data_IF_245204221114
#
_entry.id   IF_245204221114
#
_cell.length_a   1.000
_cell.length_b   1.000
_cell.length_c   1.000
_cell.angle_alpha   90.00
_cell.angle_beta   90.00
_cell.angle_gamma   90.00
#
_symmetry.space_group_name_H-M   'P 1'
#
loop_
_entity.id
_entity.type
_entity.pdbx_description
1 polymer ?
#
# COMPACT_ATOMS: atom_id res chain seq x y z
N UNK A 1 -41.08 -34.71 -21.00
CA UNK A 1 -40.31 -33.62 -20.51
C UNK A 1 -39.97 -33.82 -18.86
N UNK A 2 -39.31 -33.80 -18.60
CA UNK A 2 -38.45 -34.07 -16.97
C UNK A 2 -38.38 -32.30 -15.95
N UNK A 3 -39.15 -31.50 -15.12
CA UNK A 3 -39.06 -30.81 -14.75
C UNK A 3 -38.36 -30.69 -13.55
N UNK A 4 -36.98 -30.06 -13.83
CA UNK A 4 -36.31 -30.34 -12.94
C UNK A 4 -36.97 -29.34 -11.28
N UNK A 5 -36.95 -29.91 -10.40
CA UNK A 5 -37.33 -29.37 -9.37
C UNK A 5 -36.12 -28.25 -8.36
N UNK A 6 -36.85 -27.53 -8.82
CA UNK A 6 -35.21 -26.44 -8.34
C UNK A 6 -35.12 -26.83 -6.54
N UNK A 7 -33.97 -26.71 -5.88
CA UNK A 7 -33.81 -26.50 -4.71
C UNK A 7 -34.66 -25.48 -3.72
N UNK A 8 -35.33 -25.64 -2.93
CA UNK A 8 -35.94 -24.90 -2.10
C UNK A 8 -34.55 -24.21 -1.07
N UNK A 9 -34.44 -23.04 -1.22
CA UNK A 9 -33.21 -22.39 -0.22
C UNK A 9 -33.88 -22.35 1.50
N UNK A 10 -33.20 -23.44 2.05
CA UNK A 10 -33.44 -23.25 3.60
C UNK A 10 -33.32 -21.84 3.79
N UNK A 11 -33.96 -21.82 5.78
CA UNK A 11 -33.77 -20.89 6.31
C UNK A 11 -31.94 -20.50 6.62
N UNK A 12 -31.40 -21.78 6.77
CA UNK A 12 -30.15 -22.18 7.06
C UNK A 12 -28.95 -21.36 5.91
N UNK A 13 -29.33 -22.04 4.39
CA UNK A 13 -28.71 -21.55 4.00
C UNK A 13 -28.56 -20.31 3.35
N UNK A 14 -30.10 -19.36 3.92
CA UNK A 14 -30.38 -17.93 3.77
C UNK A 14 -29.68 -17.18 4.81
N UNK A 15 -29.36 -17.82 5.85
CA UNK A 15 -28.55 -17.44 7.13
C UNK A 15 -27.15 -17.53 7.00
N UNK A 16 -26.81 -18.12 6.56
CA UNK A 16 -25.32 -18.74 6.29
C UNK A 16 -25.00 -17.62 4.69
N UNK A 17 -26.02 -17.24 3.97
CA UNK A 17 -25.68 -15.88 2.80
C UNK A 17 -25.39 -15.00 3.78
N UNK A 18 -26.43 -14.53 5.15
CA UNK A 18 -25.89 -13.10 5.18
C UNK A 18 -24.85 -13.35 6.48
N UNK A 19 -24.33 -14.03 6.66
CA UNK A 19 -23.40 -14.32 7.58
C UNK A 19 -21.87 -13.87 6.46
N UNK A 20 -22.24 -14.16 5.49
CA UNK A 20 -20.73 -14.15 4.41
C UNK A 20 -20.84 -12.66 3.60
N UNK A 21 -22.08 -12.38 3.66
CA UNK A 21 -22.36 -10.77 2.98
C UNK A 21 -21.61 -9.98 4.20
N UNK A 22 -22.28 -10.07 5.96
CA UNK A 22 -21.78 -9.34 7.06
C UNK A 22 -20.07 -9.55 7.13
N UNK A 23 -19.22 -10.44 6.88
CA UNK A 23 -18.15 -10.83 6.45
C UNK A 23 -17.44 -10.14 5.51
N UNK A 24 -17.92 -10.05 4.66
CA UNK A 24 -16.92 -9.49 3.55
C UNK A 24 -17.34 -8.14 3.52
N UNK A 25 -18.42 -6.83 4.26
CA UNK A 25 -17.74 -6.18 4.70
C UNK A 25 -17.59 -5.57 5.39
N UNK A 26 -17.01 -6.28 6.62
CA UNK A 26 -16.27 -6.31 7.28
C UNK A 26 -15.07 -6.25 7.20
N UNK A 27 -14.19 -7.02 5.68
CA UNK A 27 -12.79 -6.86 5.31
C UNK A 27 -13.39 -5.73 4.34
N UNK A 28 -13.91 -5.59 3.66
CA UNK A 28 -13.86 -3.80 2.99
C UNK A 28 -13.78 -3.18 3.95
N UNK A 29 -13.95 -3.07 4.94
CA UNK A 29 -13.60 -1.46 5.95
C UNK A 29 -12.58 -2.07 6.62
N UNK A 30 -11.70 -3.29 6.08
CA UNK A 30 -10.30 -3.23 6.86
C UNK A 30 -9.28 -2.60 5.75
N UNK A 31 -9.60 -2.67 4.79
CA UNK A 31 -9.19 -1.87 2.89
C UNK A 31 -7.95 -0.69 4.35
N UNK A 32 -7.17 -1.40 4.47
CA UNK A 32 -5.76 0.06 5.15
C UNK A 32 -5.70 1.24 3.89
N UNK A 33 -6.00 2.02 4.78
CA UNK A 33 -6.08 3.73 4.69
C UNK A 33 -4.53 3.59 4.39
N UNK A 34 -4.35 4.44 3.28
CA UNK A 34 -2.93 5.07 3.03
C UNK A 34 -2.14 5.95 3.92
N UNK A 35 -3.13 6.25 4.98
CA UNK A 35 -2.50 7.21 6.39
C UNK A 35 -1.56 6.45 7.27
N UNK A 36 -1.55 4.80 7.00
CA UNK A 36 -1.29 3.93 8.02
C UNK A 36 0.01 3.26 7.25
N UNK A 37 0.28 3.64 5.79
CA UNK A 37 1.53 3.44 5.15
C UNK A 37 2.81 3.38 5.83
N UNK A 38 3.17 2.45 5.78
CA UNK A 38 4.88 2.68 6.84
C UNK A 38 5.80 3.56 5.98
N UNK A 39 6.29 4.78 6.35
CA UNK A 39 7.31 5.16 5.59
C UNK A 39 8.43 4.09 5.39
N UNK A 40 8.37 4.06 3.54
CA UNK A 40 9.91 3.10 3.60
C UNK A 40 10.43 3.68 2.48
N UNK A 41 11.89 3.89 2.75
CA UNK A 41 12.95 4.85 2.27
C UNK A 41 13.38 4.03 1.39
N UNK A 42 14.01 4.47 0.25
CA UNK A 42 14.39 3.19 -1.26
C UNK A 42 16.02 4.05 -1.42
N UNK A 43 16.27 3.25 -1.71
CA UNK A 43 18.32 3.75 -2.39
C UNK A 43 18.01 3.26 -3.79
N UNK A 44 18.03 4.39 -4.89
CA UNK A 44 17.94 4.18 -6.77
C UNK A 44 19.78 4.42 -6.70
N UNK A 45 20.06 2.96 -7.47
CA UNK A 45 21.03 2.72 -7.98
C UNK A 45 21.74 4.33 -8.99
N UNK A 46 20.99 5.13 -9.37
CA UNK A 46 21.58 6.02 -10.48
C UNK A 46 21.33 7.41 -9.45
N UNK A 47 21.05 7.57 -8.42
CA UNK A 47 20.81 8.62 -7.34
C UNK A 47 21.47 8.39 -6.67
N UNK A 48 23.06 8.72 -6.71
CA UNK A 48 23.32 9.03 -5.13
C UNK A 48 22.98 9.92 -3.99
N UNK A 49 23.15 10.83 -4.43
CA UNK A 49 22.60 12.12 -3.47
C UNK A 49 20.82 12.39 -3.04
N UNK A 50 20.37 11.44 -3.37
CA UNK A 50 18.83 11.46 -3.67
C UNK A 50 18.07 9.97 -3.16
N UNK A 51 17.17 10.25 -2.14
CA UNK A 51 16.27 8.89 -2.09
C UNK A 51 15.13 8.78 -2.52
N UNK A 52 14.60 7.74 -2.56
CA UNK A 52 12.79 7.88 -2.59
C UNK A 52 12.34 7.71 -1.37
N UNK A 53 11.19 8.17 -0.88
CA UNK A 53 10.57 8.09 0.23
C UNK A 53 9.19 7.53 0.17
N UNK A 54 8.28 6.22 0.06
CA UNK A 54 6.68 6.41 0.17
C UNK A 54 6.83 6.78 1.45
N UNK A 55 5.51 7.52 1.21
CA UNK A 55 5.03 8.45 2.63
C UNK A 55 3.41 8.52 2.25
N UNK A 56 2.69 7.84 2.95
CA UNK A 56 1.28 8.00 2.98
C UNK A 56 0.50 7.62 1.63
N UNK A 57 1.27 6.54 1.01
CA UNK A 57 1.04 6.15 -0.40
C UNK A 57 1.43 6.94 -1.56
N UNK A 58 2.13 7.94 -1.42
CA UNK A 58 2.79 8.54 -2.24
C UNK A 58 4.59 8.34 -2.44
N UNK A 59 4.70 8.46 -3.43
CA UNK A 59 6.77 8.73 -3.68
C UNK A 59 7.12 9.99 -3.61
N UNK A 60 8.11 10.10 -2.70
CA UNK A 60 8.57 11.58 -2.69
C UNK A 60 10.29 11.29 -3.36
N UNK A 61 10.77 12.30 -3.96
CA UNK A 61 12.12 12.09 -4.10
C UNK A 61 12.87 13.21 -2.84
N UNK A 62 13.99 12.75 -2.33
CA UNK A 62 14.09 13.62 -1.31
C UNK A 62 15.88 13.95 -0.95
N UNK A 63 16.55 14.94 -0.94
CA UNK A 63 17.85 14.80 -0.51
C UNK A 63 18.39 14.19 0.32
N UNK A 64 19.67 13.52 0.58
CA UNK A 64 20.33 12.24 1.17
C UNK A 64 20.84 13.22 2.19
N UNK A 65 20.18 13.78 3.19
CA UNK A 65 21.13 14.40 3.79
C UNK A 65 20.18 14.90 5.29
N UNK A 66 20.71 15.31 6.74
CA UNK A 66 19.98 15.90 7.59
C UNK A 66 18.62 16.63 7.27
N UNK A 67 18.00 16.90 8.07
CA UNK A 67 16.47 17.33 7.34
C UNK A 67 16.03 17.19 5.92
N UNK A 68 16.55 16.30 4.97
CA UNK A 68 16.46 16.01 3.73
C UNK A 68 15.04 16.40 3.52
N UNK A 69 14.05 15.76 4.05
CA UNK A 69 12.11 15.72 4.09
C UNK A 69 11.60 17.21 3.56
N UNK A 70 12.39 18.04 4.16
CA UNK A 70 11.87 19.76 3.40
C UNK A 70 12.12 19.90 2.24
N UNK A 71 12.74 19.38 1.52
CA UNK A 71 13.27 20.02 0.12
C UNK A 71 12.46 19.05 -0.66
N UNK A 72 11.36 17.57 -0.12
CA UNK A 72 11.17 17.11 -1.03
C UNK A 72 10.29 17.13 -2.31
N UNK A 73 10.34 16.10 -3.33
CA UNK A 73 9.95 16.62 -4.76
C UNK A 73 8.76 15.20 -5.24
N UNK A 74 8.09 15.81 -5.29
CA UNK A 74 6.52 14.12 -5.72
C UNK A 74 7.30 13.61 -7.07
N UNK A 75 7.45 12.39 -6.92
CA UNK A 75 7.73 11.58 -8.32
C UNK A 75 6.85 10.90 -8.12
N UNK A 76 6.45 10.48 -9.84
CA UNK A 76 5.72 9.41 -10.14
C UNK A 76 6.97 8.05 -10.98
N UNK A 77 6.69 7.10 -10.41
CA UNK A 77 6.80 6.01 -11.27
C UNK A 77 6.37 4.98 -11.38
N UNK A 78 6.70 4.28 -12.79
CA UNK A 78 5.82 2.83 -12.58
C UNK A 78 6.22 1.82 -11.85
N UNK A 79 5.58 1.02 -11.50
CA UNK A 79 6.10 -0.27 -10.41
C UNK A 79 7.10 -0.83 -11.05
N UNK A 80 7.13 -1.35 -12.57
CA UNK A 80 8.47 -1.59 -13.39
C UNK A 80 9.91 -1.10 -12.93
N UNK A 81 9.77 0.28 -13.51
CA UNK A 81 11.01 1.38 -12.82
C UNK A 81 11.46 1.27 -11.19
N UNK A 82 9.88 1.02 -10.62
CA UNK A 82 10.40 0.53 -8.76
C UNK A 82 11.11 -0.53 -9.04
N UNK A 83 10.29 -1.62 -9.10
CA UNK A 83 11.04 -2.69 -8.74
C UNK A 83 13.08 -2.89 -9.33
N UNK A 84 13.13 -2.25 -10.69
CA UNK A 84 14.49 -2.17 -11.43
C UNK A 84 15.35 -1.51 -10.33
N UNK A 85 14.75 -0.36 -10.22
CA UNK A 85 15.88 0.76 -9.87
C UNK A 85 16.07 0.91 -8.28
N UNK A 86 15.02 0.30 -7.48
CA UNK A 86 15.27 0.82 -6.03
C UNK A 86 14.62 -0.17 -5.13
N UNK A 87 15.78 0.01 -4.31
CA UNK A 87 16.41 -0.99 -3.00
C UNK A 87 16.24 -0.19 -1.88
N UNK A 88 15.41 -1.20 -1.13
CA UNK A 88 15.33 -0.58 0.46
C UNK A 88 16.81 0.03 1.10
N UNK A 89 16.77 1.46 1.71
CA UNK A 89 17.31 1.93 1.91
C UNK A 89 18.04 1.28 3.17
N UNK A 90 19.39 1.18 3.78
CA UNK A 90 20.03 0.34 5.01
C UNK A 90 21.13 1.37 5.68
N UNK A 91 20.93 2.45 4.83
CA UNK A 91 22.38 3.22 5.50
C UNK A 91 21.61 5.00 5.87
N UNK A 92 20.39 4.79 5.50
CA UNK A 92 19.53 5.93 6.20
C UNK A 92 17.81 5.97 6.68
N UNK A 93 17.74 6.48 7.69
CA UNK A 93 16.33 6.28 8.26
C UNK A 93 15.20 7.54 8.50
N UNK A 94 14.43 7.34 8.36
CA UNK A 94 13.51 8.22 8.39
C UNK A 94 13.75 9.72 9.38
N UNK A 95 14.52 9.38 10.34
CA UNK A 95 14.65 10.46 11.14
C UNK A 95 15.85 11.16 11.03
N UNK A 96 17.05 10.68 10.06
CA UNK A 96 18.24 11.49 9.72
C UNK A 96 17.38 12.40 8.21
N UNK A 97 15.92 12.06 7.95
CA UNK A 97 15.52 13.53 7.11
C UNK A 97 14.38 14.01 7.10
N UNK A 98 14.05 13.36 8.84
CA UNK A 98 13.20 14.67 9.27
C UNK A 98 11.47 14.49 9.33
N UNK A 99 11.48 13.22 8.96
CA UNK A 99 9.98 12.85 8.69
C UNK A 99 9.50 12.73 10.03
N UNK A 100 8.18 12.92 10.72
CA UNK A 100 7.87 12.60 11.80
C UNK A 100 6.88 11.30 11.77
#
# INVERSE_FOLDING_TARGET
MKRRRQPQVTKADFQRFKNRMLQAQADERRQPTPADSPTVIYSDALLRTLVVVEHGGQLWLCPRRPGGWSARSKVTMTTEAQAQRVRPATDIDAATLGIK
#
